data_IF_030010990746
#
_entry.id   IF_030010990746
#
_cell.length_a   1.000
_cell.length_b   1.000
_cell.length_c   1.000
_cell.angle_alpha   90.00
_cell.angle_beta   90.00
_cell.angle_gamma   90.00
#
_symmetry.space_group_name_H-M   'P 1'
#
loop_
_entity.id
_entity.type
_entity.pdbx_description
1 polymer ?
#
# COMPACT_ATOMS: atom_id res chain seq x y z
N UNK A 1 1.35 -16.33 8.02
CA UNK A 1 0.03 -15.19 9.16
C UNK A 1 1.10 -15.09 10.19
N UNK A 2 2.02 -16.19 10.62
CA UNK A 2 2.74 -16.03 11.98
C UNK A 2 3.73 -14.48 11.89
N UNK A 3 4.17 -13.87 10.90
CA UNK A 3 4.99 -12.85 10.60
C UNK A 3 4.07 -11.94 10.72
N UNK A 4 2.59 -11.35 10.43
CA UNK A 4 2.19 -10.60 10.76
C UNK A 4 1.58 -10.31 12.16
N UNK A 5 1.50 -11.71 12.88
CA UNK A 5 0.86 -11.75 14.04
C UNK A 5 1.83 -11.53 15.32
N UNK A 6 2.68 -11.44 14.84
CA UNK A 6 3.95 -11.13 15.43
C UNK A 6 4.15 -9.23 15.65
N UNK A 7 3.95 -9.01 15.15
CA UNK A 7 3.77 -7.25 14.63
C UNK A 7 3.02 -6.24 14.93
N UNK A 8 1.55 -7.41 15.31
CA UNK A 8 0.18 -7.20 16.22
C UNK A 8 -0.64 -6.76 15.27
N UNK A 9 -0.63 -7.64 13.78
CA UNK A 9 -1.51 -7.36 13.04
C UNK A 9 -2.08 -8.53 12.84
N UNK A 10 -3.28 -8.02 13.85
CA UNK A 10 -4.52 -9.64 13.74
C UNK A 10 -5.53 -9.27 13.42
N UNK A 11 -6.02 -8.09 12.68
CA UNK A 11 -7.65 -8.07 12.16
C UNK A 11 -6.97 -7.74 10.33
N UNK A 12 -7.93 -7.51 9.38
CA UNK A 12 -8.55 -6.59 8.36
C UNK A 12 -7.70 -5.09 8.27
N UNK A 13 -8.24 -4.86 9.38
CA UNK A 13 -8.30 -3.55 10.24
C UNK A 13 -6.55 -2.98 10.03
N UNK A 14 -5.94 -3.73 10.76
CA UNK A 14 -4.58 -3.47 11.65
C UNK A 14 -3.66 -4.07 10.00
N UNK A 15 -4.09 -4.74 9.33
CA UNK A 15 -3.42 -5.09 7.44
C UNK A 15 -3.57 -3.51 6.69
N UNK A 16 -4.72 -2.81 6.95
CA UNK A 16 -5.15 -2.01 6.16
C UNK A 16 -4.54 -0.35 6.58
N UNK A 17 -4.10 -0.39 7.81
CA UNK A 17 -2.81 0.28 8.10
C UNK A 17 -1.81 0.21 8.23
N UNK A 18 -1.29 -0.73 7.70
CA UNK A 18 0.26 -1.25 7.38
C UNK A 18 0.75 -0.74 5.70
N UNK A 19 2.07 -0.12 6.21
CA UNK A 19 2.60 0.26 4.84
C UNK A 19 3.27 -0.28 4.01
N UNK A 20 3.33 -0.47 3.23
CA UNK A 20 4.12 -1.48 2.17
C UNK A 20 5.77 -1.65 2.77
N UNK A 21 6.46 -0.99 3.11
CA UNK A 21 7.89 -1.28 3.61
C UNK A 21 7.58 -2.29 5.23
N UNK A 22 6.61 -1.88 6.00
CA UNK A 22 6.51 -2.90 7.00
C UNK A 22 6.24 -4.36 6.21
N UNK A 23 5.79 -4.33 5.13
CA UNK A 23 5.46 -5.63 4.71
C UNK A 23 6.79 -6.41 3.81
N UNK A 24 7.38 -5.71 2.73
CA UNK A 24 8.84 -5.94 2.13
C UNK A 24 9.87 -5.40 2.82
N UNK A 25 9.97 -4.47 3.79
CA UNK A 25 11.36 -4.12 4.33
C UNK A 25 11.52 -3.04 3.51
N UNK A 26 12.53 -1.85 3.98
CA UNK A 26 12.71 -0.65 3.51
C UNK A 26 14.41 -0.66 3.62
N UNK A 27 14.86 0.15 2.93
CA UNK A 27 16.08 0.29 2.74
C UNK A 27 16.44 2.15 3.62
N UNK A 28 17.53 2.32 4.45
CA UNK A 28 18.10 3.46 4.94
C UNK A 28 19.13 4.19 4.31
N UNK A 29 19.42 4.66 3.97
CA UNK A 29 20.87 5.55 3.71
C UNK A 29 21.16 6.32 4.67
N UNK A 30 22.01 6.66 5.15
CA UNK A 30 22.42 7.88 6.37
C UNK A 30 23.97 7.70 6.11
N UNK A 31 25.17 8.28 5.96
CA UNK A 31 26.54 8.54 5.97
C UNK A 31 27.22 7.90 5.67
N UNK A 32 26.62 7.73 4.04
CA UNK A 32 27.11 6.55 2.76
C UNK A 32 26.83 5.31 3.17
N UNK A 33 26.45 5.19 4.02
CA UNK A 33 25.99 3.24 4.72
C UNK A 33 24.33 3.15 4.46
N UNK A 34 24.14 1.79 3.73
CA UNK A 34 22.86 1.47 3.30
C UNK A 34 22.42 0.37 4.36
N UNK A 35 21.52 0.40 5.01
CA UNK A 35 21.45 -0.31 5.99
C UNK A 35 19.54 -0.95 5.57
N UNK A 36 19.72 -2.44 5.36
CA UNK A 36 18.26 -2.56 5.27
C UNK A 36 17.62 -3.31 6.41
N UNK A 37 16.39 -3.02 6.37
CA UNK A 37 15.49 -3.56 7.37
C UNK A 37 14.40 -4.02 6.82
N UNK A 38 14.60 -5.91 6.87
CA UNK A 38 13.49 -6.48 6.64
C UNK A 38 11.88 -6.57 7.11
N UNK A 39 10.78 -6.67 6.07
CA UNK A 39 9.68 -6.47 6.49
C UNK A 39 8.87 -7.52 7.05
N UNK A 40 7.77 -8.19 7.69
CA UNK A 40 7.22 -8.76 7.75
C UNK A 40 7.15 -10.37 6.39
N UNK A 41 6.89 -9.43 5.55
CA UNK A 41 6.64 -10.77 4.54
C UNK A 41 8.09 -10.79 3.09
N UNK A 42 9.09 -10.53 4.03
CA UNK A 42 10.39 -10.31 2.83
C UNK A 42 10.29 -11.67 3.36
N UNK A 43 10.11 -12.66 3.77
CA UNK A 43 10.54 -14.21 3.32
C UNK A 43 9.52 -14.89 2.42
N UNK A 44 8.55 -14.03 2.39
CA UNK A 44 7.47 -14.76 1.20
C UNK A 44 8.14 -13.82 -0.55
N UNK A 45 9.00 -12.96 -0.53
CA UNK A 45 9.62 -12.39 -1.60
C UNK A 45 8.45 -12.19 -2.34
N UNK A 46 7.43 -11.05 -1.50
CA UNK A 46 6.67 -10.45 -2.24
C UNK A 46 7.28 -9.10 -2.82
N UNK A 47 6.43 -8.99 -4.45
CA UNK A 47 7.09 -7.55 -4.37
C UNK A 47 6.80 -6.39 -3.90
N UNK A 48 7.32 -5.03 -3.82
CA UNK A 48 6.10 -3.97 -3.12
C UNK A 48 4.74 -3.29 -4.08
N UNK A 49 4.33 -3.41 -5.29
CA UNK A 49 3.94 -3.64 -5.89
C UNK A 49 2.54 -4.71 -5.63
N UNK A 50 2.59 -5.90 -4.87
CA UNK A 50 2.04 -6.50 -4.69
C UNK A 50 1.43 -6.63 -3.35
N UNK A 51 2.50 -6.10 -2.05
CA UNK A 51 2.28 -5.17 -1.45
C UNK A 51 1.21 -4.58 -0.94
N UNK A 52 1.32 -3.39 -1.87
CA UNK A 52 0.81 -2.55 -1.95
C UNK A 52 -0.81 -2.27 -2.54
N UNK A 53 -1.01 -3.78 -3.40
CA UNK A 53 -1.83 -4.20 -3.51
C UNK A 53 -2.50 -4.72 -2.66
N UNK A 54 -1.90 -5.69 -1.78
CA UNK A 54 -2.99 -6.27 -0.80
C UNK A 54 -3.36 -5.38 -0.22
N UNK A 55 -2.36 -4.55 0.48
CA UNK A 55 -3.36 -3.19 1.63
C UNK A 55 -4.21 -2.96 1.17
N UNK A 56 -4.26 -2.16 -0.34
CA UNK A 56 -5.61 -1.59 -1.06
C UNK A 56 -6.92 -2.61 -0.61
N UNK A 57 -6.78 -3.86 -1.20
CA UNK A 57 -7.86 -4.66 -0.77
C UNK A 57 -7.75 -4.46 0.63
N UNK A 58 -7.01 -4.88 1.20
CA UNK A 58 -7.48 -4.83 2.83
C UNK A 58 -8.49 -3.37 3.15
N UNK A 59 -7.99 -2.02 2.49
CA UNK A 59 -8.78 -0.95 2.83
C UNK A 59 -9.69 -1.11 2.06
N UNK A 60 -10.23 -2.13 1.35
CA UNK A 60 -11.77 -2.11 0.72
C UNK A 60 -12.09 -2.74 1.63
N UNK A 61 -11.85 -4.01 2.28
CA UNK A 61 -12.43 -5.24 3.25
C UNK A 61 -12.43 -4.61 4.10
N UNK A 62 -11.86 -3.65 4.76
CA UNK A 62 -12.07 -2.71 6.13
C UNK A 62 -13.05 -1.56 5.70
N UNK A 63 -13.72 -1.17 4.49
CA UNK A 63 -14.30 0.15 4.20
C UNK A 63 -13.84 1.03 4.71
N UNK A 64 -12.30 1.56 4.21
CA UNK A 64 -11.43 2.42 4.72
C UNK A 64 -11.38 3.08 2.86
N UNK A 65 -11.91 2.35 1.70
CA UNK A 65 -12.07 2.99 0.79
C UNK A 65 -12.91 2.54 0.21
N UNK A 66 -13.26 2.89 -0.99
CA UNK A 66 -14.89 1.95 -2.08
C UNK A 66 -14.13 1.41 -2.97
N UNK A 67 -15.01 0.77 -3.79
CA UNK A 67 -14.84 0.17 -5.11
C UNK A 67 -14.81 0.88 -6.48
N UNK A 68 -14.94 1.92 -5.87
CA UNK A 68 -14.79 3.56 -6.73
C UNK A 68 -13.14 4.03 -6.41
N UNK A 69 -12.86 4.12 -5.42
CA UNK A 69 -11.17 4.64 -5.04
C UNK A 69 -10.30 3.70 -5.46
N UNK A 70 -10.54 2.38 -6.14
CA UNK A 70 -9.78 1.10 -5.92
C UNK A 70 -10.02 1.42 -7.87
N UNK A 71 -10.56 2.23 -8.43
CA UNK A 71 -10.66 2.19 -9.68
C UNK A 71 -9.81 3.68 -10.39
N UNK A 72 -9.29 3.97 -9.52
CA UNK A 72 -8.58 5.03 -9.62
C UNK A 72 -9.48 6.21 -9.38
N UNK A 73 -9.33 7.61 -9.50
CA UNK A 73 -9.61 8.41 -9.65
C UNK A 73 -10.66 8.07 -11.32
N UNK A 74 -11.98 8.15 -10.90
CA UNK A 74 -12.18 8.45 -12.62
C UNK A 74 -11.71 9.75 -13.07
N UNK A 75 -11.04 9.90 -13.67
CA UNK A 75 -11.11 10.89 -14.65
C UNK A 75 -12.59 11.26 -15.45
N UNK A 76 -13.16 11.96 -14.66
CA UNK A 76 -14.38 12.35 -15.13
C UNK A 76 -14.05 12.92 -16.48
N UNK A 77 -14.09 12.24 -17.66
CA UNK A 77 -13.60 12.09 -19.07
C UNK A 77 -14.82 13.87 -19.24
N UNK A 78 -15.55 14.57 -18.53
CA UNK A 78 -16.16 15.75 -18.69
C UNK A 78 -15.52 17.34 -18.36
N UNK A 79 -14.71 16.99 -17.82
CA UNK A 79 -13.85 17.99 -17.63
C UNK A 79 -12.69 18.43 -18.86
N UNK A 80 -12.70 18.28 -20.19
CA UNK A 80 -11.58 18.34 -20.99
C UNK A 80 -12.27 19.44 -22.15
N UNK A 81 -13.33 19.84 -21.56
CA UNK A 81 -13.87 20.90 -23.14
C UNK A 81 -13.96 22.47 -22.48
N UNK A 82 -13.63 22.93 -21.11
CA UNK A 82 -12.86 24.55 -20.58
C UNK A 82 -11.55 25.07 -20.61
N UNK A 83 -10.72 24.44 -21.61
CA UNK A 83 -9.62 25.49 -21.78
C UNK A 83 -9.21 25.47 -23.37
N UNK A 84 -9.80 25.96 -24.07
CA UNK A 84 -10.11 26.32 -25.36
C UNK A 84 -11.20 26.79 -25.68
N UNK A 85 -11.42 28.54 -25.01
CA UNK A 85 -12.49 29.50 -25.60
C UNK A 85 -12.56 30.60 -24.26
N UNK A 86 -11.25 30.82 -24.08
CA UNK A 86 -11.34 32.58 -23.43
C UNK A 86 -10.20 33.69 -24.09
#
# INVERSE_FOLDING_TARGET
LVALGEDGVKTIEDFAGCAADDLVGWTERKDGETKRFPGALTPFEISRVDAEGMIMKARLKAGWITEADMAGPVVDEEEEEAAEAV
#
